data_IF_818550570303
#
_entry.id   IF_818550570303
#
_cell.length_a   1.000
_cell.length_b   1.000
_cell.length_c   1.000
_cell.angle_alpha   90.00
_cell.angle_beta   90.00
_cell.angle_gamma   90.00
#
_symmetry.space_group_name_H-M   'P 1'
#
loop_
_entity.id
_entity.type
_entity.pdbx_description
1 polymer ?
#
# COMPACT_ATOMS: atom_id res chain seq x y z
N UNK A 1 -6.21 -14.33 -16.80
CA UNK A 1 -5.35 -13.14 -16.79
C UNK A 1 -6.77 -11.78 -16.79
N UNK A 2 -7.70 -11.84 -16.41
CA UNK A 2 -8.58 -11.06 -16.63
C UNK A 2 -9.07 -9.97 -15.19
N UNK A 3 -8.77 -10.49 -13.86
CA UNK A 3 -9.33 -10.76 -13.00
C UNK A 3 -8.87 -9.11 -11.83
N UNK A 4 -7.67 -8.92 -12.62
CA UNK A 4 -6.79 -7.39 -12.14
C UNK A 4 -7.39 -6.18 -12.72
N UNK A 5 -8.21 -5.92 -14.04
CA UNK A 5 -8.30 -5.17 -14.74
C UNK A 5 -9.18 -3.75 -13.94
N UNK A 6 -10.07 -4.36 -12.77
CA UNK A 6 -10.83 -3.77 -12.00
C UNK A 6 -10.08 -2.84 -10.69
N UNK A 7 -8.77 -3.84 -10.71
CA UNK A 7 -7.51 -2.85 -9.54
C UNK A 7 -6.57 -1.72 -10.15
N UNK A 8 -7.01 -1.42 -11.21
CA UNK A 8 -5.39 -0.46 -11.80
C UNK A 8 -5.83 0.77 -11.73
N UNK A 9 -7.27 0.99 -11.63
CA UNK A 9 -7.34 2.61 -11.22
C UNK A 9 -7.05 2.72 -9.69
N UNK A 10 -7.41 1.99 -8.52
CA UNK A 10 -7.60 1.68 -7.32
C UNK A 10 -6.16 1.62 -6.65
N UNK A 11 -5.10 0.96 -7.62
CA UNK A 11 -3.86 0.96 -7.35
C UNK A 11 -2.85 1.86 -7.87
N UNK A 12 -3.25 2.66 -9.11
CA UNK A 12 -3.33 4.07 -9.50
C UNK A 12 -3.30 5.26 -8.18
N UNK A 13 -4.12 5.27 -7.99
CA UNK A 13 -5.01 6.48 -6.88
C UNK A 13 -4.26 5.62 -5.63
N UNK A 14 -3.94 4.61 -5.18
CA UNK A 14 -2.96 4.22 -4.07
C UNK A 14 -1.45 4.59 -4.22
N UNK A 15 -1.07 4.36 -5.28
CA UNK A 15 0.03 5.16 -5.51
C UNK A 15 0.62 6.42 -5.31
N UNK A 16 -0.67 7.24 -6.21
CA UNK A 16 -0.77 8.55 -5.59
C UNK A 16 -0.81 9.33 -4.08
N UNK A 17 -0.89 8.60 -3.41
CA UNK A 17 -1.30 8.92 -1.70
C UNK A 17 -0.12 8.30 -1.56
N UNK A 18 0.31 6.97 -1.23
CA UNK A 18 2.22 6.39 -1.08
C UNK A 18 2.94 7.21 -1.07
N UNK A 19 2.91 8.60 -1.89
CA UNK A 19 3.89 9.50 -2.21
C UNK A 19 3.80 9.80 -1.25
N UNK A 20 2.96 10.70 -0.71
CA UNK A 20 3.01 11.81 0.39
C UNK A 20 2.55 11.35 1.85
N UNK A 21 1.59 10.07 1.63
CA UNK A 21 1.25 9.34 2.81
C UNK A 21 1.88 8.11 2.89
N UNK A 22 2.80 7.88 3.15
CA UNK A 22 3.26 5.75 3.34
C UNK A 22 2.49 5.24 3.98
N UNK A 23 1.84 6.06 4.74
CA UNK A 23 0.89 4.90 6.00
C UNK A 23 -0.34 5.41 6.34
N UNK A 24 -1.13 4.85 4.65
CA UNK A 24 -2.69 5.99 4.77
C UNK A 24 -3.67 5.24 5.92
N UNK A 25 -3.25 4.96 6.73
CA UNK A 25 -4.23 3.81 7.96
C UNK A 25 -5.80 4.64 8.17
N UNK A 26 -5.53 5.90 7.56
CA UNK A 26 -6.98 6.51 8.01
C UNK A 26 -8.15 6.97 6.34
N UNK A 27 -7.03 5.89 5.68
CA UNK A 27 -8.37 5.87 4.34
C UNK A 27 -8.04 4.26 3.94
N UNK A 28 -7.08 3.86 4.21
CA UNK A 28 -7.23 1.91 3.43
C UNK A 28 -7.51 1.45 5.03
N UNK A 29 -7.42 -0.46 5.17
CA UNK A 29 -6.77 -1.03 5.71
C UNK A 29 -5.48 -1.40 5.26
N UNK A 30 -4.80 -0.82 6.02
CA UNK A 30 -3.08 -0.81 6.36
C UNK A 30 -3.01 -1.38 7.72
N UNK A 31 -2.30 -2.75 7.66
CA UNK A 31 -1.30 -3.76 8.62
C UNK A 31 -0.08 -3.38 8.84
N UNK A 32 0.35 -3.28 9.66
CA UNK A 32 2.37 -3.57 10.16
C UNK A 32 2.48 -4.78 9.74
N UNK A 33 2.99 -5.68 9.30
CA UNK A 33 3.31 -6.82 9.28
C UNK A 33 4.46 -7.54 10.74
N UNK A 34 4.24 -8.08 11.28
CA UNK A 34 4.90 -8.53 12.55
C UNK A 34 6.47 -9.14 11.89
N UNK A 35 7.18 -8.88 12.55
CA UNK A 35 8.83 -9.66 12.49
C UNK A 35 9.49 -9.05 11.41
N UNK A 36 8.80 -7.85 10.64
CA UNK A 36 9.33 -6.88 9.39
C UNK A 36 9.47 -5.79 10.40
N UNK A 37 10.75 -4.38 9.88
CA UNK A 37 11.13 -3.78 10.53
C UNK A 37 9.55 -2.78 10.01
N UNK A 38 9.94 -2.18 8.63
CA UNK A 38 8.99 -1.27 7.70
C UNK A 38 8.30 -1.69 6.83
N UNK A 39 7.81 -3.10 6.73
CA UNK A 39 6.70 -3.73 5.65
C UNK A 39 5.60 -3.38 6.55
N UNK A 40 4.58 -3.15 5.41
CA UNK A 40 3.21 -3.36 5.66
C UNK A 40 2.14 -3.60 4.42
N UNK A 41 1.03 -3.61 4.57
CA UNK A 41 -0.33 -4.50 4.01
C UNK A 41 -1.45 -3.89 3.59
N UNK A 42 -1.86 -3.32 2.90
CA UNK A 42 -2.75 -2.47 2.05
C UNK A 42 -3.79 -3.57 1.49
N UNK A 43 -5.03 -3.84 2.09
CA UNK A 43 -6.25 -4.34 1.54
C UNK A 43 -7.07 -3.49 0.19
N UNK A 44 -6.91 -4.34 -0.54
CA UNK A 44 -8.01 -3.40 -1.54
C UNK A 44 -8.72 -5.01 -2.25
N UNK A 45 -10.40 -4.87 -1.50
CA UNK A 45 -10.75 -5.95 -1.96
C UNK A 45 -10.49 -7.34 -1.52
N UNK A 46 -10.24 -8.19 -2.73
CA UNK A 46 -9.30 -9.26 -3.07
C UNK A 46 -7.59 -9.29 -2.91
N UNK A 47 -7.22 -8.15 -3.22
CA UNK A 47 -5.88 -7.96 -3.38
C UNK A 47 -5.02 -7.19 -2.43
N UNK A 48 -3.89 -8.12 -1.96
CA UNK A 48 -3.14 -7.54 -0.79
C UNK A 48 -1.82 -6.92 -1.50
N UNK A 49 -1.69 -5.27 -1.03
CA UNK A 49 0.00 -4.51 -1.70
C UNK A 49 0.36 -4.71 -0.39
N UNK A 50 1.72 -5.39 -0.66
CA UNK A 50 2.75 -5.40 0.53
C UNK A 50 3.78 -4.64 0.31
N UNK A 51 3.99 -3.38 0.67
CA UNK A 51 5.37 -2.42 0.61
C UNK A 51 6.36 -2.65 1.51
N UNK A 52 7.57 -1.69 1.58
CA UNK A 52 8.23 -1.39 2.68
C UNK A 52 8.49 0.23 2.67
N UNK A 53 8.55 0.68 3.27
CA UNK A 53 8.93 2.21 4.07
C UNK A 53 10.42 2.53 4.34
N UNK A 54 11.26 2.99 2.91
CA UNK A 54 12.18 3.34 3.57
C UNK A 54 12.46 4.88 4.67
N UNK A 55 12.71 4.80 5.66
CA UNK A 55 12.78 6.01 6.14
C UNK A 55 14.24 6.92 6.58
N UNK A 56 14.90 6.16 5.67
CA UNK A 56 16.92 6.98 5.35
C UNK A 56 16.49 7.77 4.62
N UNK A 57 16.09 7.44 3.73
CA UNK A 57 15.33 8.29 2.10
C UNK A 57 13.99 9.14 2.66
N UNK A 58 14.44 10.41 3.77
CA UNK A 58 13.22 11.30 3.41
C UNK A 58 13.18 11.88 2.46
N UNK A 59 12.22 11.98 1.48
CA UNK A 59 11.47 12.98 0.40
C UNK A 59 12.10 14.46 0.86
#
# INVERSE_FOLDING_TARGET
MKEYQEYKDRLIELFKILKSNPIPYKKYDVAKLKGYRNTYRIRLGKLRVIYEVDWAEKP
#
